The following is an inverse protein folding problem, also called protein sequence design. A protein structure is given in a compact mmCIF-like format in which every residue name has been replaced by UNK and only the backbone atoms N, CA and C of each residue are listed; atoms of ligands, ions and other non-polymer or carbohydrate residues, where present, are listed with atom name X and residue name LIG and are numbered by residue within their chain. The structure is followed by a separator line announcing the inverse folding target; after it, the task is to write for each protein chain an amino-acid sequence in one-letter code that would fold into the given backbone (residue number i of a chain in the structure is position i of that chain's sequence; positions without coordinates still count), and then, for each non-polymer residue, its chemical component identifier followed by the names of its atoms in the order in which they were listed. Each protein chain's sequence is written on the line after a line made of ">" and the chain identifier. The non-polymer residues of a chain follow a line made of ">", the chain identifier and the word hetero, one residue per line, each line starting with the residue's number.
data_IF_399353929583
#
_entry.id   IF_399353929583
#
_cell.length_a   1.000
_cell.length_b   1.000
_cell.length_c   1.000
_cell.angle_alpha   90.00
_cell.angle_beta   90.00
_cell.angle_gamma   90.00
#
_symmetry.space_group_name_H-M   'P 1'
#
loop_
_entity.id
_entity.type
_entity.pdbx_description
1 polymer ?
#
# COMPACT_ATOMS: atom_id res chain seq x y z
N UNK A 1 -19.76 16.92 -33.31
CA UNK A 1 -20.20 16.62 -34.48
C UNK A 1 -19.01 15.64 -35.33
N UNK A 2 -19.41 14.81 -35.47
CA UNK A 2 -18.66 13.36 -35.32
C UNK A 2 -18.84 12.06 -35.98
N UNK A 3 -20.72 12.58 -35.36
CA UNK A 3 -20.93 11.39 -35.59
C UNK A 3 -22.06 10.88 -37.04
N UNK A 4 -22.05 11.96 -38.03
CA UNK A 4 -22.90 11.67 -38.72
C UNK A 4 -21.97 11.23 -40.15
N UNK A 5 -20.51 10.60 -40.31
CA UNK A 5 -20.12 8.93 -41.36
C UNK A 5 -20.20 7.93 -40.18
N UNK A 6 -21.09 7.70 -39.40
CA UNK A 6 -20.43 6.02 -38.65
C UNK A 6 -20.91 5.16 -39.63
N UNK A 7 -20.59 4.17 -39.83
CA UNK A 7 -20.92 2.96 -41.14
C UNK A 7 -22.20 2.69 -40.57
N UNK A 8 -22.58 2.46 -39.26
CA UNK A 8 -24.09 2.15 -39.18
C UNK A 8 -24.91 3.10 -39.34
N UNK A 9 -25.01 4.02 -38.61
CA UNK A 9 -26.30 4.98 -39.68
C UNK A 9 -26.46 4.77 -41.59
N UNK A 10 -25.08 5.00 -41.85
CA UNK A 10 -25.61 4.88 -43.11
C UNK A 10 -25.76 3.23 -43.61
N UNK A 11 -26.29 2.20 -42.51
CA UNK A 11 -26.81 1.12 -43.06
C UNK A 11 -28.25 0.62 -42.50
N UNK A 12 -28.77 2.05 -42.19
CA UNK A 12 -30.23 2.16 -41.66
C UNK A 12 -30.48 2.02 -40.41
N UNK A 13 -29.30 1.50 -39.47
CA UNK A 13 -30.03 1.21 -38.26
C UNK A 13 -29.54 2.20 -36.95
N UNK A 14 -30.80 3.05 -36.63
CA UNK A 14 -30.45 3.75 -35.69
C UNK A 14 -30.43 3.43 -34.23
N UNK A 15 -29.25 3.28 -33.89
CA UNK A 15 -29.06 2.68 -32.43
C UNK A 15 -28.95 4.18 -31.36
N UNK A 16 -29.86 5.17 -32.16
CA UNK A 16 -30.10 6.14 -30.58
C UNK A 16 -31.27 5.46 -30.32
N UNK A 17 -31.47 5.59 -29.23
CA UNK A 17 -32.01 5.19 -27.93
C UNK A 17 -32.36 3.73 -28.11
N UNK A 18 -32.35 2.87 -28.38
CA UNK A 18 -32.49 1.24 -28.31
C UNK A 18 -31.80 0.73 -27.10
N UNK A 19 -32.29 0.37 -25.90
CA UNK A 19 -31.44 -0.32 -25.16
C UNK A 19 -30.33 -1.39 -25.24
N UNK A 20 -30.32 -1.77 -26.62
CA UNK A 20 -28.87 -2.65 -27.17
C UNK A 20 -28.20 -1.69 -27.56
N UNK A 21 -28.22 -0.54 -27.80
CA UNK A 21 -27.13 0.04 -28.31
C UNK A 21 -25.62 0.09 -27.29
N UNK A 22 -26.11 0.14 -25.64
CA UNK A 22 -25.29 0.41 -25.28
C UNK A 22 -24.83 -0.54 -24.10
N UNK A 23 -25.97 -1.49 -24.05
CA UNK A 23 -25.96 -2.57 -23.06
C UNK A 23 -24.81 -3.82 -22.90
N UNK A 24 -25.04 -4.20 -24.45
CA UNK A 24 -24.23 -5.81 -24.48
C UNK A 24 -22.97 -5.72 -24.63
N UNK A 25 -22.04 -4.64 -24.69
CA UNK A 25 -20.73 -4.63 -24.21
C UNK A 25 -20.56 -4.30 -22.98
N UNK A 26 -21.17 -4.15 -21.69
CA UNK A 26 -21.17 -3.99 -20.50
C UNK A 26 -21.23 -4.98 -20.04
N UNK A 27 -22.33 -5.50 -20.20
CA UNK A 27 -22.37 -7.31 -19.37
C UNK A 27 -21.57 -7.81 -18.80
N UNK A 28 -20.85 -7.87 -20.11
CA UNK A 28 -19.21 -8.73 -19.94
C UNK A 28 -18.32 -8.06 -19.26
N UNK A 29 -18.29 -7.13 -18.82
CA UNK A 29 -17.54 -6.00 -18.00
C UNK A 29 -18.05 -5.79 -17.09
N UNK A 30 -17.09 -6.60 -15.71
CA UNK A 30 -17.55 -6.25 -14.18
C UNK A 30 -17.71 -4.87 -13.64
N UNK A 31 -18.55 -4.06 -13.33
CA UNK A 31 -18.29 -3.42 -13.35
C UNK A 31 -17.46 -2.43 -11.85
N UNK A 32 -16.07 -1.39 -12.43
CA UNK A 32 -15.44 -1.26 -11.72
C UNK A 32 -15.83 -1.09 -10.22
N UNK A 33 -14.78 -0.75 -8.84
CA UNK A 33 -15.12 -0.06 -7.78
C UNK A 33 -15.29 1.55 -8.12
N UNK A 34 -16.01 1.99 -6.83
CA UNK A 34 -16.33 3.17 -6.74
C UNK A 34 -15.30 3.58 -5.72
N UNK A 35 -14.46 4.96 -6.78
CA UNK A 35 -13.46 5.61 -6.12
C UNK A 35 -13.34 6.95 -5.31
N UNK A 36 -13.03 6.16 -4.24
CA UNK A 36 -13.10 7.38 -2.59
C UNK A 36 -14.54 7.85 -2.54
N UNK A 37 -15.84 7.45 -2.21
CA UNK A 37 -17.21 7.63 -2.20
C UNK A 37 -17.29 8.87 -1.07
N UNK A 38 -16.49 9.18 -0.27
CA UNK A 38 -17.01 10.33 0.91
C UNK A 38 -16.32 11.59 0.41
N UNK A 39 -15.23 11.05 -0.17
CA UNK A 39 -14.02 12.37 -0.34
C UNK A 39 -13.29 12.11 -1.72
N UNK A 40 -14.15 12.68 -2.22
CA UNK A 40 -13.85 12.78 -3.95
C UNK A 40 -13.09 13.90 -4.34
N UNK A 41 -12.79 15.16 -3.66
CA UNK A 41 -12.32 16.19 -3.77
C UNK A 41 -10.69 15.88 -3.07
N UNK A 42 -10.39 15.55 -2.28
CA UNK A 42 -8.87 15.10 -1.82
C UNK A 42 -8.59 13.64 -2.57
N UNK A 43 -8.10 13.73 -3.35
CA UNK A 43 -7.25 12.75 -4.74
C UNK A 43 -5.79 13.64 -5.30
N UNK A 44 -4.85 12.62 -4.99
CA UNK A 44 -3.13 12.64 -5.20
C UNK A 44 -3.60 11.66 -6.20
N UNK A 45 -3.30 12.00 -7.71
CA UNK A 45 -2.75 11.63 -8.51
C UNK A 45 -1.39 11.24 -9.28
N UNK A 46 -0.14 10.87 -8.00
CA UNK A 46 0.70 10.85 -8.33
C UNK A 46 1.28 9.49 -8.39
N UNK A 47 1.01 8.81 -9.64
CA UNK A 47 1.67 7.32 -9.48
C UNK A 47 3.00 6.55 -8.77
N UNK A 48 3.77 7.62 -9.44
CA UNK A 48 5.19 6.72 -9.60
C UNK A 48 5.59 7.21 -8.36
N UNK A 49 5.35 8.91 -7.74
CA UNK A 49 5.86 9.78 -6.31
C UNK A 49 5.43 8.46 -5.26
N UNK A 50 3.95 8.14 -4.99
CA UNK A 50 3.10 7.23 -4.06
C UNK A 50 3.90 5.75 -4.25
N UNK A 51 4.06 5.24 -5.40
CA UNK A 51 4.95 4.20 -4.99
C UNK A 51 6.24 4.31 -4.73
N UNK A 52 7.14 5.61 -4.67
CA UNK A 52 8.51 5.14 -4.38
C UNK A 52 8.32 5.75 -2.81
N UNK A 53 7.33 6.27 -2.39
CA UNK A 53 6.88 6.84 -1.29
C UNK A 53 6.54 5.10 -0.30
N UNK A 54 5.33 4.27 -1.00
CA UNK A 54 5.20 3.21 -0.31
C UNK A 54 6.59 2.21 -0.07
N UNK A 55 7.45 2.42 -1.12
CA UNK A 55 8.73 1.51 -1.09
C UNK A 55 9.67 2.23 0.22
N UNK A 56 9.72 3.46 0.10
CA UNK A 56 10.62 4.42 1.08
C UNK A 56 9.51 3.82 2.26
N UNK A 57 8.65 3.70 3.20
CA UNK A 57 8.00 3.06 4.21
C UNK A 57 8.42 2.19 4.75
N UNK A 58 8.60 0.65 3.69
CA UNK A 58 8.62 -0.63 3.93
C UNK A 58 10.10 -0.56 4.32
N UNK A 59 11.14 0.44 3.67
CA UNK A 59 12.39 0.85 3.63
C UNK A 59 13.01 0.87 5.31
N UNK A 60 12.34 2.22 5.54
CA UNK A 60 11.93 2.52 6.79
C UNK A 60 11.85 1.43 7.86
N UNK A 61 10.58 0.52 8.06
CA UNK A 61 10.01 -0.54 9.04
C UNK A 61 11.20 -1.28 9.00
N UNK A 62 12.11 -2.40 7.82
CA UNK A 62 13.00 -2.82 7.62
C UNK A 62 14.52 -2.22 8.87
N UNK A 63 14.96 -1.16 7.99
CA UNK A 63 15.98 -0.59 8.61
C UNK A 63 15.83 -0.69 10.47
N UNK A 64 14.25 0.38 10.73
CA UNK A 64 14.19 0.16 12.36
C UNK A 64 14.25 -1.04 12.66
N UNK A 65 13.73 -2.24 12.13
CA UNK A 65 13.62 -3.47 12.96
C UNK A 65 15.30 -3.70 12.54
N UNK A 66 16.11 -3.41 11.82
CA UNK A 66 17.28 -4.23 12.08
C UNK A 66 18.24 -3.36 13.32
N UNK A 67 18.05 -2.23 13.23
CA UNK A 67 18.53 -1.22 13.86
C UNK A 67 18.45 -1.82 15.72
N UNK A 68 16.61 -1.95 15.92
CA UNK A 68 16.19 -2.92 17.16
C UNK A 68 16.91 -3.73 17.28
N UNK A 69 17.74 -4.80 16.41
CA UNK A 69 17.96 -6.28 16.29
C UNK A 69 19.63 -5.65 16.90
N UNK A 70 20.33 -5.06 16.52
CA UNK A 70 21.58 -4.90 16.71
C UNK A 70 21.66 -4.10 17.86
N UNK A 71 20.43 -3.67 18.82
CA UNK A 71 20.77 -3.36 19.51
C UNK A 71 21.15 -3.54 20.76
N UNK A 72 21.27 -4.86 21.04
CA UNK A 72 21.59 -5.75 21.80
C UNK A 72 20.35 -5.67 23.44
N UNK A 73 19.38 -5.15 23.32
CA UNK A 73 18.21 -4.88 24.17
C UNK A 73 16.90 -5.66 23.56
N UNK A 74 16.64 -7.12 23.45
CA UNK A 74 15.82 -7.66 22.72
C UNK A 74 14.39 -7.33 23.71
N UNK A 75 13.00 -7.16 22.68
CA UNK A 75 11.86 -6.52 23.15
C UNK A 75 11.33 -7.90 23.82
N UNK A 76 11.67 -9.25 23.23
CA UNK A 76 10.84 -10.13 24.31
C UNK A 76 11.85 -11.16 23.77
N UNK A 77 11.12 -12.64 24.42
CA UNK A 77 11.84 -13.65 23.63
C UNK A 77 11.61 -14.30 22.55
N UNK A 78 12.34 -14.65 21.85
CA UNK A 78 12.61 -14.40 20.12
C UNK A 78 12.39 -13.53 19.36
N UNK A 79 12.57 -11.91 20.37
CA UNK A 79 12.33 -11.05 18.92
C UNK A 79 13.17 -10.71 18.02
N UNK A 80 14.61 -11.23 18.30
CA UNK A 80 15.91 -10.92 17.63
C UNK A 80 15.28 -11.71 15.92
N UNK A 81 14.97 -13.05 16.05
CA UNK A 81 15.14 -13.68 14.42
C UNK A 81 13.41 -13.01 13.72
N UNK A 82 12.73 -12.69 14.64
CA UNK A 82 11.53 -11.99 14.15
C UNK A 82 11.60 -11.00 13.62
N UNK A 83 12.22 -9.77 14.04
CA UNK A 83 13.18 -8.77 14.13
C UNK A 83 14.03 -8.73 12.51
N UNK A 84 14.26 -9.61 12.36
CA UNK A 84 15.63 -10.04 11.33
C UNK A 84 14.47 -10.75 9.98
N UNK A 85 13.22 -11.19 10.56
CA UNK A 85 12.52 -11.99 9.30
C UNK A 85 11.75 -11.07 8.83
N UNK A 86 11.60 -9.92 9.47
CA UNK A 86 10.51 -8.48 8.58
C UNK A 86 11.88 -7.44 7.91
N UNK A 87 13.53 -7.92 8.64
CA UNK A 87 14.16 -7.18 7.83
C UNK A 87 14.42 -7.74 6.26
N UNK A 88 14.45 -8.46 6.45
CA UNK A 88 14.41 -9.45 5.18
C UNK A 88 13.85 -9.74 4.17
N UNK A 89 12.31 -9.94 4.80
CA UNK A 89 11.07 -9.33 3.70
C UNK A 89 11.11 -7.81 3.53
N UNK A 90 11.18 -6.50 4.03
CA UNK A 90 11.47 -5.87 3.80
C UNK A 90 12.40 -5.42 2.68
N UNK A 91 13.80 -5.98 3.13
CA UNK A 91 14.69 -6.34 1.69
C UNK A 91 14.30 -6.37 0.25
N UNK A 92 13.33 -7.67 0.10
CA UNK A 92 13.52 -8.35 -0.73
C UNK A 92 12.27 -7.39 -1.23
N UNK A 93 11.11 -6.80 -0.65
CA UNK A 93 9.99 -5.81 -1.42
C UNK A 93 10.58 -4.82 -1.94
N UNK A 94 11.54 -4.36 -1.00
CA UNK A 94 12.22 -3.00 -1.90
C UNK A 94 12.47 -3.26 -2.45
N UNK A 95 13.46 -4.22 -2.88
CA UNK A 95 14.36 -4.71 -4.26
C UNK A 95 13.62 -5.08 -5.62
N UNK A 96 12.14 -5.65 -5.17
CA UNK A 96 11.31 -5.83 -6.32
C UNK A 96 10.12 -4.93 -6.59
N UNK A 97 10.10 -3.76 -5.18
CA UNK A 97 9.87 -2.77 -5.70
C UNK A 97 10.58 -1.81 -6.39
N UNK A 98 11.47 -1.77 -6.73
CA UNK A 98 12.66 -0.96 -7.00
C UNK A 98 12.53 -1.14 -8.85
N UNK A 99 12.94 -2.70 -8.73
CA UNK A 99 13.01 -3.43 -10.08
C UNK A 99 11.57 -3.60 -11.23
N UNK A 100 10.87 -4.07 -10.39
CA UNK A 100 9.50 -4.59 -11.43
C UNK A 100 8.81 -3.86 -10.94
N UNK A 101 7.70 -3.70 -12.48
CA UNK A 101 6.12 -3.06 -12.28
C UNK A 101 5.13 -4.26 -11.48
N UNK A 102 5.19 -4.78 -10.98
CA UNK A 102 4.76 -5.84 -10.11
C UNK A 102 3.93 -5.03 -8.77
N UNK A 103 2.63 -5.48 -8.65
CA UNK A 103 1.76 -4.86 -7.84
C UNK A 103 1.80 -5.55 -6.47
N UNK A 104 2.68 -5.12 -5.92
CA UNK A 104 3.48 -5.82 -4.32
C UNK A 104 2.81 -5.31 -3.13
N UNK A 105 1.84 -4.14 -3.13
CA UNK A 105 1.20 -2.98 -2.06
C UNK A 105 0.91 -4.15 -1.07
N UNK A 106 0.23 -5.20 -1.46
CA UNK A 106 -0.40 -6.29 0.08
C UNK A 106 0.28 -6.93 0.24
N UNK A 107 1.94 -7.29 -0.04
CA UNK A 107 2.76 -7.75 0.64
C UNK A 107 3.58 -6.72 1.69
N UNK A 108 3.77 -5.22 1.26
CA UNK A 108 3.68 -4.33 2.14
C UNK A 108 3.12 -4.29 3.30
N UNK A 109 1.93 -4.48 3.05
CA UNK A 109 0.49 -4.87 4.53
C UNK A 109 1.22 -5.74 5.21
N UNK A 110 1.31 -6.55 4.92
CA UNK A 110 1.78 -7.92 5.64
C UNK A 110 2.97 -7.78 6.60
N UNK A 111 3.84 -7.10 5.89
CA UNK A 111 5.74 -6.75 6.52
C UNK A 111 4.98 -5.81 7.15
N UNK A 112 4.00 -4.76 7.06
CA UNK A 112 3.49 -3.54 7.97
C UNK A 112 3.01 -3.91 9.34
N UNK A 113 2.12 -5.22 9.05
CA UNK A 113 1.35 -5.96 10.24
C UNK A 113 2.33 -6.75 10.65
N UNK A 114 3.45 -7.38 10.17
CA UNK A 114 4.37 -8.46 10.97
C UNK A 114 5.46 -7.49 11.97
N UNK A 115 5.34 -6.26 11.76
CA UNK A 115 6.44 -5.74 12.38
C UNK A 115 5.53 -4.60 13.42
N UNK A 116 3.90 -4.32 13.36
CA UNK A 116 2.85 -4.14 14.63
C UNK A 116 2.98 -4.98 15.54
N UNK A 117 2.87 -6.25 14.73
CA UNK A 117 2.49 -7.86 15.88
C UNK A 117 3.89 -7.39 16.65
N UNK A 118 4.66 -7.33 16.42
CA UNK A 118 6.51 -7.46 17.46
C UNK A 118 6.45 -5.99 18.45
N UNK A 119 5.87 -5.20 17.35
CA UNK A 119 5.91 -3.79 18.22
C UNK A 119 4.84 -4.21 19.94
N UNK A 120 3.82 -4.94 19.35
CA UNK A 120 2.97 -4.93 20.85
C UNK A 120 3.47 -5.96 21.21
N UNK A 121 4.08 -7.10 20.73
CA UNK A 121 4.85 -8.21 21.53
C UNK A 121 5.62 -7.90 22.38
N UNK A 122 6.90 -6.67 21.87
CA UNK A 122 7.53 -5.95 23.05
C UNK A 122 7.00 -5.02 24.54
N UNK A 123 5.17 -4.20 23.90
CA UNK A 123 4.72 -3.54 25.07
C UNK A 123 4.47 -4.82 26.30
N UNK A 124 4.78 -5.85 25.83
CA UNK A 124 3.75 -7.12 26.67
C UNK A 124 5.67 -7.68 27.85
N UNK A 125 6.47 -7.40 26.83
CA UNK A 125 7.78 -7.90 27.46
C UNK A 125 8.86 -6.45 27.88
N UNK A 126 9.89 -6.45 27.51
CA UNK A 126 10.66 -5.61 27.70
C UNK A 126 11.36 -4.86 26.52
N UNK A 127 10.24 -3.81 26.10
CA UNK A 127 10.13 -2.73 25.13
C UNK A 127 11.84 -2.06 25.06
N UNK A 128 12.33 -2.34 24.05
CA UNK A 128 12.84 -0.92 24.28
C UNK A 128 12.83 0.65 24.22
N UNK A 129 12.42 1.14 25.49
CA UNK A 129 12.35 2.53 26.22
C UNK A 129 13.02 2.90 26.93
N UNK A 130 13.36 4.53 27.27
CA UNK A 130 14.84 4.91 27.69
C UNK A 130 14.28 4.56 28.97
N UNK A 131 13.02 4.55 29.66
CA UNK A 131 12.57 3.83 31.05
C UNK A 131 13.27 2.77 31.59
N UNK A 132 12.73 1.61 30.26
CA UNK A 132 13.87 0.57 30.16
C UNK A 132 14.96 0.43 29.92
N UNK A 133 15.92 0.89 30.39
CA UNK A 133 17.51 0.92 30.30
C UNK A 133 17.62 1.12 29.18
N UNK A 134 17.08 1.69 27.56
CA UNK A 134 17.58 1.71 26.17
C UNK A 134 18.13 2.69 25.90
N UNK A 135 18.76 3.42 25.15
CA UNK A 135 19.24 4.00 24.76
C UNK A 135 18.14 4.98 23.53
N UNK A 136 18.60 6.78 23.54
CA UNK A 136 17.33 7.07 23.18
C UNK A 136 17.21 7.23 21.66
N UNK A 137 18.45 6.79 21.01
CA UNK A 137 18.40 5.78 19.47
C UNK A 137 17.60 4.55 19.52
N UNK A 138 18.02 3.61 20.58
CA UNK A 138 16.95 2.88 20.45
C UNK A 138 15.72 2.76 20.64
N UNK A 139 15.05 3.43 21.58
CA UNK A 139 13.84 4.05 21.54
C UNK A 139 13.05 4.46 20.56
N UNK A 140 14.06 5.57 20.25
CA UNK A 140 13.78 6.06 18.78
C UNK A 140 13.22 5.22 17.26
N UNK A 141 14.20 4.04 17.40
CA UNK A 141 14.18 3.14 16.34
C UNK A 141 12.47 2.31 16.61
N UNK A 142 12.54 2.07 17.95
CA UNK A 142 11.93 0.68 18.31
C UNK A 142 10.24 1.73 17.88
N UNK A 143 9.66 3.05 18.29
CA UNK A 143 8.65 4.00 17.84
C UNK A 143 8.76 4.42 16.41
N UNK A 144 9.78 4.42 15.77
CA UNK A 144 9.56 4.26 14.36
C UNK A 144 9.17 2.78 14.00
N UNK A 145 9.56 2.37 13.99
CA UNK A 145 9.04 0.59 13.97
C UNK A 145 7.15 0.97 13.72
N UNK A 146 7.14 1.09 15.19
CA UNK A 146 4.79 0.79 15.24
C UNK A 146 4.92 2.19 14.09
N UNK A 147 5.19 3.82 14.18
CA UNK A 147 4.78 4.89 13.46
C UNK A 147 5.13 4.61 11.95
N UNK A 148 6.18 4.24 11.27
CA UNK A 148 5.90 3.37 9.75
C UNK A 148 5.26 2.30 9.41
N UNK A 149 4.55 1.93 10.27
CA UNK A 149 3.87 0.34 10.13
C UNK A 149 2.30 0.84 9.72
N UNK A 150 2.05 2.12 11.07
CA UNK A 150 0.49 2.98 11.11
C UNK A 150 0.53 4.10 9.60
N UNK A 151 1.58 4.63 9.45
CA UNK A 151 1.78 5.35 7.81
C UNK A 151 1.92 4.37 7.01
N UNK A 152 2.12 3.45 6.78
CA UNK A 152 2.00 1.95 5.70
C UNK A 152 0.65 1.42 5.69
N UNK A 153 -0.35 1.10 6.61
CA UNK A 153 -1.43 0.54 6.92
C UNK A 153 -2.49 1.91 6.35
N UNK A 154 -1.94 3.46 6.77
CA UNK A 154 -2.87 4.82 6.27
C UNK A 154 -2.75 4.73 4.56
N UNK A 155 -1.73 4.64 4.11
CA UNK A 155 -1.15 4.71 2.82
C UNK A 155 -2.13 3.40 2.28
N UNK A 156 -2.22 2.38 2.67
CA UNK A 156 -2.78 1.12 1.77
C UNK A 156 -3.97 1.63 1.97
N UNK A 157 -4.60 1.80 2.83
CA UNK A 157 -6.29 2.08 3.44
C UNK A 157 -6.52 3.05 2.08
N UNK A 158 -5.67 4.14 2.00
CA UNK A 158 -6.10 5.49 0.67
C UNK A 158 -5.72 4.71 -0.05
N UNK A 159 -4.79 4.40 -0.53
CA UNK A 159 -4.48 3.28 -2.02
C UNK A 159 -5.90 2.36 -2.56
N UNK A 160 -6.21 1.63 -1.29
CA UNK A 160 -7.26 1.08 -1.56
C UNK A 160 -8.96 1.63 -1.76
N UNK A 161 -8.95 2.43 -0.50
CA UNK A 161 -10.19 3.60 -1.04
C UNK A 161 -9.83 4.61 -2.00
N UNK A 162 -9.20 4.48 -2.98
CA UNK A 162 -9.11 5.34 -4.42
C UNK A 162 -8.50 6.56 -3.91
N UNK A 163 -7.96 7.21 -2.79
CA UNK A 163 -7.55 8.69 -2.41
C UNK A 163 -6.08 8.88 -3.00
N UNK A 164 -5.43 7.72 -3.37
CA UNK A 164 -3.78 7.37 -3.86
C UNK A 164 -3.97 6.69 -5.07
N UNK A 165 -3.21 6.97 -6.45
CA UNK A 165 -2.76 6.16 -6.77
C UNK A 165 -1.49 5.78 -7.00
N UNK A 166 -1.17 4.25 -7.23
CA UNK A 166 0.62 4.25 -7.10
C UNK A 166 0.90 2.93 -8.40
N UNK A 167 1.88 3.44 -8.87
CA UNK A 167 2.66 2.44 -10.70
C UNK A 167 2.74 0.85 -9.94
N UNK A 168 1.80 0.15 -11.09
CA UNK A 168 1.06 0.37 -11.58
C UNK A 168 -0.48 0.63 -11.73
N UNK A 169 -1.02 1.57 -12.03
CA UNK A 169 -2.34 1.70 -11.73
C UNK A 169 -3.18 0.92 -12.43
N UNK A 170 -3.74 -0.31 -11.96
CA UNK A 170 -4.48 -1.00 -12.56
C UNK A 170 -5.67 -1.28 -11.58
N UNK A 171 -5.99 -0.22 -10.66
CA UNK A 171 -7.12 -0.14 -9.59
C UNK A 171 -8.35 0.04 -10.00
N UNK A 172 -8.63 -0.53 -11.44
CA UNK A 172 -9.98 -0.49 -12.18
C UNK A 172 -11.53 0.37 -11.51
N UNK A 173 -11.24 1.27 -10.96
CA UNK A 173 -12.09 2.65 -10.63
C UNK A 173 -13.12 2.74 -11.96
N UNK A 174 -14.03 2.84 -11.92
CA UNK A 174 -14.92 3.24 -12.76
C UNK A 174 -15.16 5.08 -12.18
N UNK A 175 -14.89 5.92 -13.07
CA UNK A 175 -15.31 7.02 -12.83
C UNK A 175 -16.61 7.18 -13.30
#
# INVERSE_FOLDING_TARGET
>A
MEDENSPALRAGVDFRGTQNATQPVLEHILPGKKRAPLLRYIRINLPKTTRLLLIAVIAVIGAASAAVALSNHPPFLFAIPALWSVFAAALIFVAVGLVTTARIWTWGLAIALSALLIYLGGLLGNAPYVWNGASVVTAAMWNLTLLASLAYMVLFGALRYGMIVAAPDNQHFMD
#
